data_IF_152910066361
#
_entry.id   IF_152910066361
#
_cell.length_a   1.000
_cell.length_b   1.000
_cell.length_c   1.000
_cell.angle_alpha   90.00
_cell.angle_beta   90.00
_cell.angle_gamma   90.00
#
_symmetry.space_group_name_H-M   'P 1'
#
loop_
_entity.id
_entity.type
_entity.pdbx_description
1 polymer ?
#
# COMPACT_ATOMS: atom_id res chain seq x y z
N UNK A 1 42.10 44.57 28.25
CA UNK A 1 40.73 43.06 27.96
C UNK A 1 41.18 42.81 26.32
N UNK A 2 41.67 41.39 26.34
CA UNK A 2 41.73 40.87 24.65
C UNK A 2 40.55 40.95 24.38
N UNK A 3 40.50 40.98 22.72
CA UNK A 3 38.79 40.17 22.38
C UNK A 3 39.32 38.93 21.88
N UNK A 4 38.14 38.17 22.47
CA UNK A 4 38.18 36.76 22.47
C UNK A 4 37.53 36.91 20.83
N UNK A 5 38.16 36.27 19.92
CA UNK A 5 37.50 35.94 18.78
C UNK A 5 37.38 34.61 18.92
N UNK A 6 35.59 34.26 18.57
CA UNK A 6 35.70 33.00 18.02
C UNK A 6 35.48 32.41 17.15
N UNK A 7 36.18 31.42 16.67
CA UNK A 7 36.02 31.36 15.15
C UNK A 7 34.66 30.08 15.18
N UNK A 8 34.18 30.22 14.24
CA UNK A 8 32.99 29.16 13.57
C UNK A 8 33.72 27.99 13.38
N UNK A 9 33.07 26.86 13.84
CA UNK A 9 33.63 25.90 12.97
C UNK A 9 33.23 25.24 11.16
N UNK A 10 33.56 24.90 10.32
CA UNK A 10 33.63 25.06 9.09
C UNK A 10 32.11 24.88 8.58
N UNK A 11 31.69 25.84 8.00
CA UNK A 11 30.50 25.84 6.88
C UNK A 11 30.33 24.06 5.81
N UNK A 12 30.02 23.11 6.39
CA UNK A 12 30.00 22.36 5.47
C UNK A 12 29.19 22.65 3.97
N UNK A 13 29.38 22.74 2.57
CA UNK A 13 29.08 23.06 1.17
C UNK A 13 28.96 22.16 1.00
N UNK A 14 26.98 22.06 1.56
CA UNK A 14 26.47 20.91 0.75
C UNK A 14 25.98 21.41 -0.95
N UNK A 15 26.85 20.73 -1.75
CA UNK A 15 25.91 21.18 -3.23
C UNK A 15 24.80 20.05 -3.72
N UNK A 16 23.91 20.61 -3.42
CA UNK A 16 22.58 19.89 -4.46
C UNK A 16 22.35 21.15 -5.34
N UNK A 17 21.95 19.66 -6.76
CA UNK A 17 21.70 21.18 -7.98
C UNK A 17 20.49 22.00 -7.92
N UNK A 18 20.16 22.82 -8.09
CA UNK A 18 19.05 23.69 -8.45
C UNK A 18 17.76 24.07 -7.15
N UNK A 19 18.29 23.84 -5.88
CA UNK A 19 17.72 25.17 -4.77
C UNK A 19 18.32 26.04 -4.24
N UNK A 20 17.96 27.08 -4.07
CA UNK A 20 18.40 28.19 -3.44
C UNK A 20 18.47 28.17 -2.07
N UNK A 21 18.75 27.86 -1.11
CA UNK A 21 18.47 28.13 0.11
C UNK A 21 19.17 29.45 0.84
N UNK A 22 18.36 29.93 1.12
CA UNK A 22 18.66 31.39 2.06
C UNK A 22 18.18 30.98 3.67
N UNK A 23 19.36 31.23 4.35
CA UNK A 23 19.32 30.70 5.59
C UNK A 23 19.61 32.33 6.67
N UNK A 24 18.57 32.98 6.82
CA UNK A 24 18.99 34.47 7.45
C UNK A 24 18.80 33.53 9.80
N UNK A 25 19.94 34.66 9.91
CA UNK A 25 19.89 34.19 11.30
C UNK A 25 19.32 35.88 11.91
N UNK A 26 18.35 35.88 12.53
CA UNK A 26 17.61 36.69 13.89
C UNK A 26 18.63 37.33 14.37
N UNK A 27 18.86 38.46 15.28
CA UNK A 27 19.12 39.14 16.44
C UNK A 27 19.52 38.06 17.37
N UNK A 28 20.07 37.62 17.88
CA UNK A 28 20.54 37.19 19.15
C UNK A 28 19.81 37.89 20.55
N UNK A 29 19.38 36.67 21.06
CA UNK A 29 18.31 37.53 22.48
C UNK A 29 19.58 37.04 23.41
N UNK A 30 20.10 37.76 24.41
CA UNK A 30 20.59 37.11 25.35
C UNK A 30 19.59 37.44 27.11
N UNK A 31 19.48 36.44 27.25
CA UNK A 31 18.80 36.28 28.53
C UNK A 31 20.31 35.71 29.78
N UNK A 32 20.00 36.57 31.00
CA UNK A 32 20.99 36.19 31.78
C UNK A 32 19.97 35.96 33.42
N UNK A 33 20.22 34.43 33.49
CA UNK A 33 19.56 34.38 35.01
C UNK A 33 20.59 33.70 35.61
N UNK A 34 20.78 34.37 37.04
CA UNK A 34 21.83 34.10 37.87
C UNK A 34 23.67 34.00 37.49
N UNK A 35 24.04 32.99 37.62
CA UNK A 35 25.44 32.85 36.87
C UNK A 35 25.46 32.52 35.75
N UNK A 36 24.28 32.20 34.77
CA UNK A 36 24.46 31.71 33.85
C UNK A 36 23.72 32.52 32.25
N UNK A 37 24.46 33.02 31.31
CA UNK A 37 23.90 33.40 30.16
C UNK A 37 23.87 32.73 29.07
N UNK A 38 22.33 32.71 28.59
CA UNK A 38 21.65 31.74 27.69
C UNK A 38 21.49 32.67 26.23
N UNK A 39 21.90 32.18 25.08
CA UNK A 39 22.02 32.91 24.16
C UNK A 39 21.48 32.23 22.91
N UNK A 40 20.31 32.77 22.68
CA UNK A 40 19.62 32.22 21.62
C UNK A 40 19.43 33.13 19.98
N UNK A 41 19.66 31.75 18.90
CA UNK A 41 19.44 32.68 18.09
C UNK A 41 18.41 31.96 17.12
N UNK A 42 17.27 32.47 16.54
CA UNK A 42 16.37 31.83 15.73
C UNK A 42 17.01 32.07 14.41
N UNK A 43 16.72 30.74 13.84
CA UNK A 43 17.12 30.31 12.43
C UNK A 43 16.20 30.41 11.35
N UNK A 44 15.39 31.07 10.56
CA UNK A 44 14.37 31.06 9.70
C UNK A 44 15.48 29.94 8.45
N UNK A 45 14.92 29.00 7.81
CA UNK A 45 15.23 28.46 6.63
C UNK A 45 14.04 28.57 5.77
N UNK A 46 14.27 29.12 4.39
CA UNK A 46 13.40 29.06 3.80
C UNK A 46 13.72 28.39 2.42
N UNK A 47 13.35 27.54 1.57
CA UNK A 47 13.44 26.63 0.45
C UNK A 47 12.32 27.01 -0.48
N UNK A 48 13.10 27.63 -1.99
CA UNK A 48 12.46 27.56 -2.83
C UNK A 48 13.16 26.83 -3.80
N UNK A 49 11.85 26.31 -4.70
CA UNK A 49 12.11 25.60 -5.92
C UNK A 49 11.73 26.14 -7.40
N UNK A 50 12.36 26.24 -7.90
CA UNK A 50 12.68 26.63 -9.12
C UNK A 50 12.07 25.74 -10.33
N UNK A 51 10.55 26.00 -10.85
CA UNK A 51 10.11 24.84 -11.99
C UNK A 51 10.95 24.61 -13.07
N UNK A 52 11.78 23.33 -12.90
CA UNK A 52 12.47 22.57 -14.08
C UNK A 52 11.50 23.18 -15.13
N UNK A 53 11.93 23.19 -16.46
CA UNK A 53 11.53 22.97 -17.72
C UNK A 53 12.35 22.15 -18.46
N UNK A 54 11.99 20.89 -18.27
CA UNK A 54 12.37 19.76 -19.10
C UNK A 54 12.12 20.02 -20.58
N UNK A 55 13.13 19.85 -21.32
CA UNK A 55 12.69 19.45 -22.90
C UNK A 55 12.13 17.89 -23.44
N UNK A 56 11.40 17.81 -24.18
CA UNK A 56 10.27 16.97 -24.84
C UNK A 56 11.17 15.77 -24.69
N UNK A 57 11.29 14.02 -24.38
CA UNK A 57 11.31 13.14 -24.23
C UNK A 57 10.24 12.87 -25.42
N UNK A 58 10.55 12.72 -26.29
CA UNK A 58 9.90 11.83 -27.69
C UNK A 58 9.07 10.72 -26.81
N UNK A 59 7.83 10.86 -26.48
CA UNK A 59 6.48 9.55 -26.29
C UNK A 59 5.80 9.22 -27.11
N UNK A 60 5.92 8.21 -27.26
CA UNK A 60 4.90 7.56 -28.11
C UNK A 60 3.62 8.04 -27.84
N UNK A 61 2.01 8.49 -29.01
CA UNK A 61 1.11 9.03 -28.43
C UNK A 61 0.24 8.42 -27.09
N UNK A 62 0.31 9.15 -26.11
CA UNK A 62 -0.67 9.35 -24.93
C UNK A 62 -1.91 9.35 -25.26
N UNK A 63 -2.91 8.32 -25.14
CA UNK A 63 -4.64 8.96 -25.17
C UNK A 63 -4.86 9.70 -24.16
N UNK A 64 -5.25 11.24 -24.40
CA UNK A 64 -5.20 12.35 -23.13
C UNK A 64 -6.54 11.76 -22.66
N UNK A 65 -7.03 11.68 -21.52
CA UNK A 65 -8.73 11.07 -21.03
C UNK A 65 -9.06 12.28 -20.84
N UNK A 66 -10.47 12.64 -21.11
CA UNK A 66 -11.13 13.39 -20.86
C UNK A 66 -11.49 13.86 -19.40
N UNK A 67 -11.47 14.94 -19.03
CA UNK A 67 -11.65 15.45 -17.50
C UNK A 67 -13.13 14.76 -17.23
N UNK A 68 -12.20 14.24 -15.74
CA UNK A 68 -13.19 13.53 -15.08
C UNK A 68 -14.22 14.60 -13.51
N UNK A 69 -15.26 14.25 -14.25
CA UNK A 69 -15.95 15.59 -12.44
C UNK A 69 -15.51 14.87 -11.32
N UNK A 70 -14.26 15.60 -10.87
CA UNK A 70 -14.42 15.61 -9.02
C UNK A 70 -14.78 14.62 -8.58
N UNK A 71 -14.69 13.96 -7.43
CA UNK A 71 -15.39 13.36 -6.62
C UNK A 71 -14.73 14.70 -5.55
N UNK A 72 -15.86 14.69 -4.26
CA UNK A 72 -15.67 15.63 -3.19
C UNK A 72 -13.86 14.88 -3.14
N UNK A 73 -13.27 16.26 -2.25
CA UNK A 73 -12.13 16.29 -1.46
C UNK A 73 -11.60 15.30 -1.11
N UNK A 74 -10.81 13.90 -1.45
CA UNK A 74 -10.20 12.95 -0.56
C UNK A 74 -9.47 13.40 1.06
N UNK A 75 -10.95 13.10 1.88
CA UNK A 75 -10.69 13.20 3.01
C UNK A 75 -8.96 12.79 3.71
N UNK A 76 -8.84 13.36 4.73
CA UNK A 76 -7.21 12.78 4.97
C UNK A 76 -7.47 11.97 5.66
N UNK A 77 -6.40 11.33 6.26
CA UNK A 77 -5.96 9.83 6.24
C UNK A 77 -6.04 9.99 8.39
N UNK A 78 -5.94 11.49 8.74
CA UNK A 78 -6.62 11.80 10.17
C UNK A 78 -8.06 12.02 9.98
N UNK A 79 -8.87 11.68 9.66
CA UNK A 79 -10.30 11.74 9.66
C UNK A 79 -10.85 10.24 9.84
N UNK A 80 -9.98 9.30 9.13
CA UNK A 80 -10.36 8.03 9.35
C UNK A 80 -10.77 7.66 11.01
N UNK A 81 -11.80 7.29 10.91
CA UNK A 81 -12.20 6.37 12.64
C UNK A 81 -10.90 5.42 13.18
N UNK A 82 -11.05 5.41 14.42
CA UNK A 82 -10.14 3.82 14.94
C UNK A 82 -11.32 3.23 15.52
N UNK A 83 -10.19 1.70 15.36
CA UNK A 83 -10.56 0.62 15.90
C UNK A 83 -10.75 0.01 14.95
N UNK A 84 -11.57 -1.23 15.07
CA UNK A 84 -11.90 -2.52 14.36
C UNK A 84 -13.03 -2.05 13.01
N UNK A 85 -12.80 -1.85 12.12
CA UNK A 85 -13.51 -1.82 10.81
C UNK A 85 -14.29 0.26 11.08
N UNK A 86 -13.62 0.75 11.16
CA UNK A 86 -14.24 2.48 11.12
C UNK A 86 -14.85 2.84 10.09
N UNK A 87 -15.57 3.93 10.31
CA UNK A 87 -15.72 4.82 9.04
C UNK A 87 -14.52 5.25 8.48
N UNK A 88 -14.36 5.10 7.60
CA UNK A 88 -12.70 5.80 6.27
C UNK A 88 -13.53 7.39 5.93
N UNK A 89 -14.77 7.82 6.05
CA UNK A 89 -14.87 9.06 5.90
C UNK A 89 -14.82 9.42 4.32
N UNK A 90 -14.92 8.50 3.04
CA UNK A 90 -14.27 8.52 1.86
C UNK A 90 -13.16 8.53 1.70
N UNK A 91 -11.85 8.15 2.45
CA UNK A 91 -10.40 8.06 2.11
C UNK A 91 -10.22 7.20 1.30
N UNK A 92 -9.74 7.61 0.14
CA UNK A 92 -8.91 6.62 -0.87
C UNK A 92 -7.49 6.78 -0.56
N UNK A 93 -7.23 5.30 -0.75
CA UNK A 93 -5.82 4.54 -0.79
C UNK A 93 -5.19 5.56 -2.24
N UNK A 94 -3.96 5.74 -2.03
CA UNK A 94 -3.31 6.45 -3.03
C UNK A 94 -1.98 5.43 -3.48
N UNK A 95 -1.98 4.20 -2.62
CA UNK A 95 -1.29 3.07 -3.28
C UNK A 95 -1.54 2.50 -4.50
N UNK A 96 -2.43 2.09 -5.11
CA UNK A 96 -2.75 1.69 -6.39
C UNK A 96 -3.39 2.82 -7.04
N UNK A 97 -3.35 3.91 -8.03
CA UNK A 97 -3.66 5.02 -8.61
C UNK A 97 -4.45 4.09 -9.63
N UNK A 98 -4.37 3.08 -10.40
CA UNK A 98 -4.88 2.42 -11.45
C UNK A 98 -5.75 1.76 -10.82
N UNK A 99 -6.59 1.66 -9.43
CA UNK A 99 -7.73 1.48 -9.03
C UNK A 99 -8.45 2.48 -9.20
N UNK A 100 -8.63 3.56 -8.93
CA UNK A 100 -9.35 5.00 -8.57
C UNK A 100 -9.60 5.48 -9.61
N UNK A 101 -9.13 4.76 -11.44
CA UNK A 101 -9.22 4.92 -12.84
C UNK A 101 -10.87 4.64 -13.23
N UNK A 102 -11.52 5.66 -13.96
CA UNK A 102 -13.44 5.09 -14.28
C UNK A 102 -12.51 4.70 -15.86
N UNK A 103 -12.85 3.21 -16.03
CA UNK A 103 -12.70 2.60 -16.87
C UNK A 103 -13.92 1.89 -18.07
N UNK A 104 -15.14 2.77 -17.50
CA UNK A 104 -16.42 2.69 -17.99
C UNK A 104 -16.40 2.51 -19.75
N UNK A 105 -15.53 3.47 -20.08
CA UNK A 105 -15.17 3.94 -21.67
C UNK A 105 -14.32 2.99 -22.20
N UNK A 106 -13.55 2.32 -21.46
CA UNK A 106 -11.71 1.46 -21.94
C UNK A 106 -12.61 0.24 -22.73
N UNK A 107 -11.93 -0.05 -23.97
CA UNK A 107 -12.28 -1.16 -24.72
C UNK A 107 -11.92 -2.65 -24.27
N UNK A 108 -13.00 -3.14 -24.71
CA UNK A 108 -13.42 -4.97 -24.22
C UNK A 108 -11.99 -5.42 -24.86
N UNK A 109 -11.34 -6.25 -24.13
CA UNK A 109 -10.35 -7.25 -24.76
C UNK A 109 -11.32 -8.53 -24.88
N UNK A 110 -11.61 -8.40 -26.30
CA UNK A 110 -12.54 -9.57 -26.92
C UNK A 110 -12.04 -11.45 -26.65
N UNK A 111 -10.79 -11.31 -27.03
CA UNK A 111 -10.23 -12.46 -27.09
C UNK A 111 -9.80 -13.19 -25.46
N UNK A 112 -9.36 -11.87 -24.87
CA UNK A 112 -9.21 -12.41 -23.21
C UNK A 112 -10.62 -12.81 -22.78
N UNK A 113 -11.36 -11.75 -23.06
CA UNK A 113 -13.09 -12.51 -22.61
C UNK A 113 -13.94 -13.55 -22.91
N UNK A 114 -13.53 -13.86 -24.41
CA UNK A 114 -13.87 -15.30 -24.60
C UNK A 114 -13.45 -16.57 -23.95
N UNK A 115 -11.66 -16.07 -23.70
CA UNK A 115 -11.44 -17.34 -22.97
C UNK A 115 -11.19 -17.26 -21.69
N UNK A 116 -11.54 -16.31 -21.13
CA UNK A 116 -11.64 -16.50 -19.69
C UNK A 116 -13.70 -16.87 -19.48
N UNK A 117 -13.90 -16.74 -20.21
CA UNK A 117 -15.36 -17.18 -20.32
C UNK A 117 -15.50 -18.88 -20.83
N UNK A 118 -14.94 -19.14 -21.95
CA UNK A 118 -14.61 -20.82 -21.88
C UNK A 118 -14.19 -21.69 -20.38
N UNK A 119 -13.31 -20.80 -19.46
CA UNK A 119 -12.72 -21.71 -18.56
C UNK A 119 -13.90 -21.58 -17.09
N UNK A 120 -14.26 -20.31 -17.10
CA UNK A 120 -15.45 -20.52 -15.99
C UNK A 120 -16.81 -20.63 -16.32
N UNK A 121 -17.14 -20.55 -17.38
CA UNK A 121 -18.72 -20.39 -17.61
C UNK A 121 -19.39 -21.59 -17.72
N UNK A 122 -18.83 -22.69 -16.87
CA UNK A 122 -19.66 -23.94 -17.43
C UNK A 122 -20.08 -24.49 -16.14
N UNK A 123 -21.68 -25.36 -16.25
CA UNK A 123 -22.54 -25.28 -16.82
C UNK A 123 -23.69 -24.55 -14.99
N UNK A 124 -22.57 -24.41 -14.29
CA UNK A 124 -23.22 -23.55 -13.23
C UNK A 124 -23.03 -22.67 -13.21
N UNK A 125 -22.25 -22.22 -13.83
CA UNK A 125 -21.17 -20.11 -13.50
C UNK A 125 -20.79 -19.85 -11.92
N UNK A 126 -19.91 -19.97 -11.90
CA UNK A 126 -19.26 -19.22 -10.73
C UNK A 126 -20.23 -17.49 -10.08
N UNK A 127 -20.80 -17.85 -9.36
CA UNK A 127 -21.27 -16.27 -9.00
C UNK A 127 -20.36 -15.43 -8.09
N UNK A 128 -20.72 -13.96 -7.96
CA UNK A 128 -20.43 -13.23 -7.00
C UNK A 128 -20.64 -13.57 -6.06
N UNK A 129 -19.84 -13.76 -4.97
CA UNK A 129 -19.90 -13.87 -3.13
C UNK A 129 -19.07 -12.90 -2.60
N UNK A 130 -20.12 -12.20 -1.99
CA UNK A 130 -18.88 -11.69 -0.45
C UNK A 130 -18.30 -12.02 0.38
N UNK A 131 -17.20 -12.12 0.17
CA UNK A 131 -16.01 -12.64 1.55
C UNK A 131 -16.09 -11.31 2.01
N UNK A 132 -16.65 -11.14 3.33
CA UNK A 132 -16.91 -10.13 4.42
C UNK A 132 -15.69 -10.97 5.78
N UNK A 133 -14.69 -11.40 5.08
CA UNK A 133 -14.10 -11.90 6.02
C UNK A 133 -12.89 -10.42 6.59
N UNK A 134 -12.42 -10.21 6.32
CA UNK A 134 -11.18 -9.19 5.85
C UNK A 134 -11.45 -8.19 7.13
N UNK A 135 -10.35 -8.71 7.88
CA UNK A 135 -10.44 -7.82 9.15
C UNK A 135 -9.44 -6.37 8.84
N UNK A 136 -9.92 -5.24 9.41
CA UNK A 136 -9.38 -3.90 9.84
C UNK A 136 -9.42 -3.36 10.50
N UNK A 137 -8.31 -2.87 11.28
CA UNK A 137 -7.82 -1.99 12.25
C UNK A 137 -7.54 -0.91 12.43
N UNK A 138 -7.56 0.45 12.72
CA UNK A 138 -6.92 1.24 12.55
C UNK A 138 -6.71 2.18 14.08
N UNK A 139 -5.42 2.65 13.73
CA UNK A 139 -5.46 3.50 15.19
C UNK A 139 -4.08 4.25 15.16
N UNK A 140 -4.20 5.47 15.49
CA UNK A 140 -3.25 6.95 15.71
C UNK A 140 -2.07 6.35 16.76
N UNK A 141 -2.21 5.23 18.15
CA UNK A 141 -1.09 5.30 19.00
C UNK A 141 -0.61 3.75 18.08
N UNK A 142 -0.16 2.94 17.03
CA UNK A 142 0.65 2.16 17.45
C UNK A 142 1.49 1.45 18.15
N UNK A 143 1.11 0.31 18.91
CA UNK A 143 2.32 0.11 19.17
C UNK A 143 3.15 -1.48 18.72
N UNK A 144 4.28 -1.41 18.26
CA UNK A 144 4.84 -2.45 16.97
C UNK A 144 5.60 -2.97 17.94
N UNK A 145 5.38 -4.41 17.60
CA UNK A 145 5.83 -5.56 17.57
C UNK A 145 6.72 -5.93 16.65
N UNK A 146 8.21 -6.75 17.11
CA UNK A 146 8.47 -7.37 15.77
C UNK A 146 8.56 -9.21 15.63
N UNK A 147 8.14 -9.40 14.45
CA UNK A 147 7.64 -10.91 13.96
C UNK A 147 8.92 -11.68 14.79
N UNK A 148 9.25 -13.12 15.40
CA UNK A 148 9.91 -13.76 15.06
C UNK A 148 10.38 -14.84 13.85
N UNK A 149 9.25 -14.61 13.35
CA UNK A 149 9.51 -15.49 12.01
C UNK A 149 8.63 -14.77 10.86
N UNK A 150 9.37 -14.28 9.85
CA UNK A 150 8.37 -14.55 8.69
C UNK A 150 8.82 -15.45 7.66
N UNK A 151 8.12 -16.23 6.74
CA UNK A 151 8.43 -17.55 6.27
C UNK A 151 8.93 -16.97 4.48
N UNK A 152 8.05 -16.06 4.29
CA UNK A 152 8.76 -15.69 2.71
C UNK A 152 9.40 -14.55 3.18
N UNK A 153 10.76 -14.39 3.82
CA UNK A 153 11.35 -13.65 3.99
C UNK A 153 12.22 -12.17 3.12
N UNK A 154 12.35 -13.10 1.98
CA UNK A 154 13.06 -12.37 0.89
C UNK A 154 12.08 -11.29 0.00
N UNK A 155 11.01 -12.04 0.23
CA UNK A 155 9.90 -11.17 -0.54
C UNK A 155 8.81 -9.90 0.40
N UNK A 156 9.72 -10.05 1.56
CA UNK A 156 8.80 -9.39 2.79
C UNK A 156 9.50 -8.11 3.05
N UNK A 157 9.11 -7.13 4.05
CA UNK A 157 9.48 -5.81 4.38
C UNK A 157 10.20 -6.11 5.58
N UNK A 158 9.90 -6.64 6.43
CA UNK A 158 10.40 -7.08 7.82
C UNK A 158 10.49 -6.45 8.15
N UNK A 159 9.01 -4.92 8.49
CA UNK A 159 9.47 -3.91 9.51
C UNK A 159 8.62 -4.61 11.07
N UNK A 160 8.69 -4.02 11.85
CA UNK A 160 8.13 -4.02 13.08
C UNK A 160 6.06 -3.20 12.88
N UNK A 161 5.31 -4.27 13.40
CA UNK A 161 3.91 -4.36 12.82
C UNK A 161 3.17 -3.58 13.77
N UNK A 162 2.26 -2.91 14.03
CA UNK A 162 1.25 -2.52 15.31
C UNK A 162 0.29 -3.80 15.64
N UNK A 163 0.61 -4.80 15.66
CA UNK A 163 -0.19 -5.94 16.40
C UNK A 163 -0.43 -5.63 17.50
N UNK A 164 -1.14 -6.31 18.06
CA UNK A 164 -1.87 -6.38 19.36
C UNK A 164 -2.46 -7.68 19.72
N UNK A 165 -3.15 -8.25 21.46
CA UNK A 165 -3.18 -9.35 21.73
C UNK A 165 -4.91 -9.22 21.42
N UNK A 166 -5.20 -7.69 20.91
CA UNK A 166 -6.76 -7.57 20.17
C UNK A 166 -6.65 -7.79 18.56
N UNK A 167 -5.79 -7.68 17.97
CA UNK A 167 -5.36 -7.91 15.98
C UNK A 167 -6.70 -8.89 15.86
N UNK A 168 -7.44 -8.75 15.24
CA UNK A 168 -8.60 -9.27 14.50
C UNK A 168 -7.72 -9.86 13.31
N UNK A 169 -8.20 -11.30 12.92
CA UNK A 169 -7.87 -11.82 11.67
C UNK A 169 -9.19 -12.31 11.21
N UNK A 170 -9.30 -13.07 9.83
CA UNK A 170 -10.26 -13.57 9.24
C UNK A 170 -11.35 -14.58 10.38
N UNK A 171 -10.46 -15.27 10.92
CA UNK A 171 -11.25 -16.25 12.34
C UNK A 171 -11.40 -15.87 13.73
N UNK A 172 -11.31 -14.34 13.59
CA UNK A 172 -11.35 -14.00 15.25
C UNK A 172 -10.01 -13.30 15.74
N UNK A 173 -9.86 -12.83 16.83
CA UNK A 173 -9.18 -12.16 17.67
C UNK A 173 -8.30 -13.37 17.85
N UNK A 174 -6.64 -12.52 17.56
CA UNK A 174 -5.78 -13.36 17.16
C UNK A 174 -5.29 -14.28 18.51
N UNK A 175 -4.81 -15.26 18.57
CA UNK A 175 -4.65 -16.31 19.68
C UNK A 175 -5.60 -17.19 20.53
N UNK A 176 -7.09 -16.32 19.74
CA UNK A 176 -8.16 -17.47 19.97
C UNK A 176 -8.60 -18.88 19.43
N UNK A 177 -9.00 -19.97 19.59
CA UNK A 177 -9.65 -20.94 19.12
C UNK A 177 -9.58 -20.99 18.03
N UNK A 178 -10.34 -20.02 17.17
CA UNK A 178 -11.08 -19.39 16.17
C UNK A 178 -9.47 -19.03 15.23
N UNK A 179 -8.99 -18.44 15.60
CA UNK A 179 -7.96 -18.08 15.00
C UNK A 179 -6.87 -18.42 15.14
N UNK A 180 -6.61 -20.00 15.61
CA UNK A 180 -5.57 -20.78 16.22
C UNK A 180 -5.15 -22.13 14.95
N UNK A 181 -6.51 -22.26 13.61
CA UNK A 181 -5.86 -22.82 12.90
C UNK A 181 -4.99 -22.78 11.91
N UNK A 182 -3.96 -24.07 11.81
CA UNK A 182 -2.79 -23.56 11.18
C UNK A 182 -2.43 -23.53 9.69
N UNK A 183 -4.14 -23.84 9.07
CA UNK A 183 -4.37 -23.97 7.92
C UNK A 183 -5.24 -22.96 7.93
N UNK A 184 -5.17 -22.34 7.82
CA UNK A 184 -6.19 -20.86 7.60
C UNK A 184 -5.38 -19.44 7.46
N UNK A 185 -5.79 -19.11 5.88
CA UNK A 185 -5.35 -17.41 5.86
C UNK A 185 -4.57 -16.37 6.90
N UNK A 186 -5.75 -16.38 7.89
CA UNK A 186 -5.24 -15.36 8.74
C UNK A 186 -4.82 -14.33 8.38
N UNK A 187 -5.50 -13.07 7.64
CA UNK A 187 -5.10 -12.29 7.26
C UNK A 187 -4.78 -11.12 8.46
N UNK A 188 -4.34 -10.13 8.85
CA UNK A 188 -4.47 -9.46 8.96
C UNK A 188 -4.14 -7.90 8.51
N UNK A 189 -4.83 -6.68 8.49
CA UNK A 189 -4.82 -5.75 8.01
C UNK A 189 -4.89 -4.28 9.14
N UNK A 190 -3.41 -3.46 8.98
CA UNK A 190 -3.76 -2.91 10.21
C UNK A 190 -3.31 -1.26 9.76
N UNK A 191 -3.43 -0.27 10.32
CA UNK A 191 -4.06 1.01 9.60
C UNK A 191 -3.24 1.59 10.37
N UNK A 192 -1.91 1.84 10.40
CA UNK A 192 -1.24 3.20 11.14
C UNK A 192 -1.18 4.69 10.48
N UNK A 193 -2.83 5.37 11.06
CA UNK A 193 -2.84 6.57 10.64
C UNK A 193 -2.35 7.92 10.95
N UNK A 194 -1.32 8.03 11.77
CA UNK A 194 0.09 8.77 12.01
C UNK A 194 1.08 8.40 11.63
N UNK A 195 1.72 7.49 10.97
CA UNK A 195 2.67 7.66 10.19
C UNK A 195 2.46 6.98 8.62
N UNK A 196 1.23 7.04 7.89
CA UNK A 196 0.79 6.89 6.99
C UNK A 196 1.00 5.65 6.31
N UNK A 197 0.80 4.58 7.17
CA UNK A 197 0.67 2.70 6.78
C UNK A 197 -0.17 2.16 6.93
N UNK A 198 -0.10 1.12 5.70
CA UNK A 198 -1.09 -0.10 6.06
C UNK A 198 0.01 -1.32 6.18
N UNK A 199 -0.54 -1.98 6.69
CA UNK A 199 0.39 -3.45 7.31
C UNK A 199 -1.11 -4.33 6.82
N UNK A 200 -0.23 -5.44 5.86
CA UNK A 200 -1.02 -6.64 5.40
C UNK A 200 0.10 -8.16 5.78
N UNK A 201 -0.08 -8.67 6.53
CA UNK A 201 0.48 -10.04 6.55
C UNK A 201 -0.87 -11.08 6.22
N UNK A 202 -0.10 -12.45 6.01
CA UNK A 202 -0.51 -13.08 5.81
C UNK A 202 -0.16 -14.26 6.47
N UNK A 203 -1.11 -15.34 7.19
CA UNK A 203 -1.07 -16.10 8.03
C UNK A 203 -0.34 -15.31 9.72
N UNK A 204 -0.59 -14.57 9.81
CA UNK A 204 -0.34 -13.83 11.03
C UNK A 204 -0.85 -14.93 12.44
N UNK A 205 0.15 -15.11 13.48
CA UNK A 205 0.17 -16.27 14.23
C UNK A 205 0.70 -15.75 15.19
N UNK A 206 0.05 -16.00 16.47
CA UNK A 206 0.64 -15.37 17.84
C UNK A 206 0.77 -17.08 18.86
N UNK A 207 1.89 -17.38 19.09
CA UNK A 207 2.16 -18.41 19.86
C UNK A 207 2.84 -18.34 20.66
N UNK A 208 3.19 -19.08 21.98
CA UNK A 208 3.84 -18.48 23.64
C UNK A 208 4.41 -16.35 23.58
N UNK A 209 3.32 -15.97 23.03
CA UNK A 209 3.51 -14.50 23.23
C UNK A 209 4.30 -13.79 22.40
N UNK A 210 4.55 -14.62 21.04
CA UNK A 210 5.58 -14.02 20.04
C UNK A 210 4.79 -13.59 18.12
N UNK A 211 4.70 -13.33 17.68
CA UNK A 211 4.31 -13.18 16.44
C UNK A 211 5.07 -13.43 15.57
N UNK A 212 4.33 -13.85 14.20
CA UNK A 212 4.92 -14.68 13.21
C UNK A 212 3.80 -15.00 12.16
N UNK A 213 4.84 -14.20 11.04
CA UNK A 213 3.73 -14.54 9.67
C UNK A 213 4.27 -15.74 8.41
N UNK A 214 3.20 -15.80 7.46
CA UNK A 214 4.39 -16.02 6.53
C UNK A 214 4.72 -15.07 5.26
N UNK A 215 3.67 -13.91 5.27
CA UNK A 215 4.22 -12.76 4.71
C UNK A 215 4.10 -11.14 5.65
N UNK A 216 4.67 -10.70 5.09
CA UNK A 216 4.78 -8.72 5.68
C UNK A 216 5.08 -7.78 4.27
N UNK A 217 3.78 -7.37 4.03
CA UNK A 217 3.86 -6.41 3.75
C UNK A 217 3.20 -4.46 4.05
N UNK A 218 3.99 -3.68 3.80
CA UNK A 218 3.83 -2.60 4.37
C UNK A 218 3.61 -1.40 3.06
N UNK A 219 2.54 -0.55 2.97
CA UNK A 219 2.16 0.23 1.75
C UNK A 219 2.58 1.86 2.37
N UNK A 220 2.68 2.34 1.72
CA UNK A 220 1.84 4.20 1.68
C UNK A 220 0.75 4.26 1.51
N UNK A 221 -0.20 4.87 2.35
CA UNK A 221 -1.94 4.83 2.33
C UNK A 221 -2.22 6.44 1.35
N UNK A 222 -0.96 6.97 1.12
CA UNK A 222 -0.71 8.55 0.41
C UNK A 222 0.10 8.60 -0.95
N UNK A 223 0.91 7.27 -0.95
CA UNK A 223 1.48 7.99 -2.58
C UNK A 223 1.40 6.05 -3.44
N UNK A 224 1.69 6.36 -4.21
CA UNK A 224 1.85 5.50 -5.14
C UNK A 224 2.96 4.60 -4.89
N UNK A 225 2.35 2.83 -4.71
CA UNK A 225 3.66 1.75 -4.22
C UNK A 225 3.36 0.79 -4.75
N UNK A 226 4.77 0.07 -5.54
CA UNK A 226 4.24 -1.54 -6.09
C UNK A 226 5.64 -2.03 -5.60
N UNK A 227 5.52 -3.54 -5.41
CA UNK A 227 6.39 -4.18 -5.41
C UNK A 227 7.46 -4.11 -6.27
N UNK A 228 8.58 -4.99 -6.71
CA UNK A 228 9.32 -5.29 -7.39
C UNK A 228 8.79 -6.63 -7.94
N UNK A 229 9.11 -6.79 -9.49
CA UNK A 229 8.59 -7.76 -10.10
C UNK A 229 8.96 -8.64 -9.54
N UNK A 230 7.44 -9.84 -9.68
CA UNK A 230 8.08 -11.36 -9.08
C UNK A 230 7.98 -11.35 -7.71
N UNK A 231 8.24 -10.17 -7.02
CA UNK A 231 7.83 -10.19 -5.46
C UNK A 231 6.22 -10.28 -5.62
N UNK A 232 5.64 -11.20 -4.26
CA UNK A 232 4.30 -11.08 -3.81
C UNK A 232 4.09 -10.36 -2.54
N UNK A 233 2.65 -10.33 -2.29
CA UNK A 233 2.36 -9.62 -1.16
C UNK A 233 1.91 -10.75 -0.16
N UNK A 234 0.84 -9.84 0.88
CA UNK A 234 0.00 -10.69 2.06
C UNK A 234 -1.35 -10.93 0.50
N UNK A 235 -0.82 -10.55 -1.02
CA UNK A 235 -1.91 -11.55 -1.85
C UNK A 235 -1.16 -11.55 -3.55
N UNK A 236 -1.48 -12.82 -3.82
CA UNK A 236 -0.67 -13.42 -4.63
C UNK A 236 -0.40 -12.24 -5.92
N UNK A 237 -0.98 -11.37 -6.32
CA UNK A 237 -0.84 -10.54 -7.56
C UNK A 237 0.46 -9.49 -6.85
N UNK A 238 0.77 -9.60 -5.77
CA UNK A 238 1.61 -8.67 -5.20
C UNK A 238 1.10 -6.99 -5.24
N UNK A 239 -0.51 -6.89 -5.01
CA UNK A 239 -1.45 -5.64 -4.45
C UNK A 239 -1.86 -5.81 -3.21
N UNK A 240 -1.81 -4.95 -2.70
CA UNK A 240 -2.66 -4.28 -1.55
C UNK A 240 -3.84 -4.68 -1.79
N UNK A 241 -4.77 -5.38 -0.23
CA UNK A 241 -5.81 -5.70 -0.11
C UNK A 241 -6.87 -4.41 0.41
N UNK A 242 -6.23 -3.90 1.30
CA UNK A 242 -7.06 -2.71 1.64
C UNK A 242 -7.84 -1.88 0.69
N UNK A 243 -6.80 -0.90 -0.04
CA UNK A 243 -7.17 -0.08 -1.11
C UNK A 243 -7.88 -0.96 -2.33
N UNK A 244 -8.13 -2.26 -2.28
CA UNK A 244 -8.94 -3.15 -3.28
C UNK A 244 -10.12 -3.63 -2.16
N UNK A 245 -10.46 -3.18 -1.42
CA UNK A 245 -11.54 -3.85 -0.16
C UNK A 245 -12.84 -3.43 -0.77
N UNK A 246 -13.94 -4.23 -1.17
CA UNK A 246 -15.52 -3.53 -0.57
C UNK A 246 -15.49 -3.13 0.49
N UNK A 247 -15.76 -1.69 1.09
CA UNK A 247 -16.38 -1.47 2.45
C UNK A 247 -17.40 -1.43 2.61
N UNK A 248 -18.10 -1.24 3.92
CA UNK A 248 -19.24 -1.25 3.99
C UNK A 248 -19.80 0.95 3.90
N UNK A 249 -18.98 1.34 4.99
CA UNK A 249 -19.26 2.91 4.80
C UNK A 249 -19.17 3.10 3.84
N UNK A 250 -18.31 2.91 2.66
CA UNK A 250 -18.39 3.48 1.16
C UNK A 250 -19.97 2.95 0.60
N UNK A 251 -20.76 1.65 1.11
CA UNK A 251 -21.67 1.64 0.17
C UNK A 251 -22.94 2.03 1.44
N UNK A 252 -22.72 2.39 2.43
CA UNK A 252 -23.86 3.19 3.40
C UNK A 252 -24.14 4.51 2.61
N UNK A 253 -22.61 5.11 2.85
CA UNK A 253 -22.37 6.36 1.86
C UNK A 253 -22.65 6.89 0.60
N UNK A 254 -23.16 5.76 -0.24
CA UNK A 254 -24.17 5.82 -1.53
C UNK A 254 -22.68 5.47 -2.85
N UNK A 255 -21.11 5.16 -2.42
CA UNK A 255 -20.34 5.55 -3.45
C UNK A 255 -19.04 4.88 -3.03
N UNK A 256 -18.96 3.77 -4.04
CA UNK A 256 -17.21 3.39 -4.17
C UNK A 256 -16.78 3.58 -5.12
N UNK A 257 -15.42 4.51 -4.63
CA UNK A 257 -14.96 4.85 -5.81
C UNK A 257 -13.63 4.72 -6.58
N UNK A 258 -13.39 3.15 -6.30
CA UNK A 258 -12.27 2.26 -6.76
C UNK A 258 -12.95 1.02 -6.92
N UNK A 259 -11.74 0.41 -7.35
CA UNK A 259 -12.06 -0.97 -8.12
C UNK A 259 -11.82 -1.99 -6.69
N UNK A 260 -12.49 -3.21 -7.21
CA UNK A 260 -12.38 -4.25 -6.31
C UNK A 260 -11.67 -5.13 -6.54
N UNK A 261 -10.86 -5.91 -5.42
CA UNK A 261 -10.48 -7.28 -5.88
C UNK A 261 -11.14 -8.38 -5.93
N UNK A 262 -11.07 -9.54 -6.56
CA UNK A 262 -11.80 -10.55 -7.22
C UNK A 262 -10.49 -11.99 -7.15
N UNK A 263 -11.06 -12.40 -6.39
CA UNK A 263 -10.59 -14.43 -6.60
C UNK A 263 -10.62 -14.92 -7.37
N UNK A 264 -10.06 -16.13 -8.14
CA UNK A 264 -9.95 -17.44 -8.66
C UNK A 264 -9.16 -18.81 -8.23
N UNK A 265 -9.87 -19.93 -8.78
CA UNK A 265 -9.34 -21.26 -8.17
C UNK A 265 -7.47 -21.03 -8.26
N UNK A 266 -7.45 -20.99 -9.47
CA UNK A 266 -6.45 -20.32 -10.09
C UNK A 266 -6.00 -19.66 -10.85
N UNK A 267 -4.74 -18.73 -10.71
CA UNK A 267 -4.54 -18.16 -11.24
C UNK A 267 -3.32 -17.95 -12.49
N UNK A 268 -3.00 -17.22 -13.67
CA UNK A 268 -1.89 -17.15 -14.50
C UNK A 268 -0.47 -17.10 -13.60
N UNK A 269 0.85 -17.89 -13.99
CA UNK A 269 2.00 -17.11 -13.56
C UNK A 269 2.57 -15.91 -14.28
N UNK A 270 1.76 -15.21 -15.28
CA UNK A 270 1.89 -14.21 -16.09
C UNK A 270 1.41 -13.03 -15.02
N UNK A 271 1.64 -11.80 -15.44
CA UNK A 271 0.21 -10.85 -14.62
C UNK A 271 0.70 -9.64 -15.40
N UNK A 272 -0.53 -8.47 -15.43
CA UNK A 272 -0.88 -7.45 -15.83
C UNK A 272 -0.40 -6.64 -15.01
N UNK A 273 -0.26 -5.27 -15.60
CA UNK A 273 0.35 -3.92 -14.05
C UNK A 273 -1.25 -3.57 -13.56
N UNK A 274 -1.64 -3.47 -12.34
CA UNK A 274 -0.57 -2.83 -11.44
C UNK A 274 -0.03 -3.99 -10.62
N UNK A 275 -0.40 -5.39 -11.03
CA UNK A 275 0.00 -6.67 -10.12
C UNK A 275 1.22 -6.74 -11.21
N UNK A 276 2.76 -7.08 -9.93
CA UNK A 276 4.19 -7.46 -10.00
C UNK A 276 4.39 -8.78 -9.84
N UNK A 277 3.18 -9.68 -9.73
CA UNK A 277 3.69 -11.16 -9.55
C UNK A 277 2.48 -11.82 -9.86
N UNK A 278 2.32 -13.15 -10.07
CA UNK A 278 1.54 -14.21 -10.37
C UNK A 278 2.16 -15.56 -9.88
N UNK A 279 0.74 -16.22 -10.01
CA UNK A 279 0.62 -17.85 -9.62
C UNK A 279 0.56 -18.60 -10.07
N UNK A 280 1.37 -19.55 -10.47
CA UNK A 280 0.80 -20.93 -11.61
C UNK A 280 1.83 -20.85 -12.78
N UNK A 281 1.24 -22.11 -13.63
CA UNK A 281 2.30 -22.35 -14.55
C UNK A 281 1.63 -21.68 -16.13
N UNK A 282 1.32 -20.90 -16.01
CA UNK A 282 0.85 -19.91 -17.40
C UNK A 282 0.13 -20.19 -18.10
N UNK A 283 -1.02 -20.56 -18.12
CA UNK A 283 -2.36 -21.28 -18.68
C UNK A 283 -4.04 -20.85 -18.15
N UNK A 284 -4.06 -20.48 -16.88
CA UNK A 284 -5.21 -20.32 -16.33
C UNK A 284 -5.50 -18.54 -16.90
N UNK A 285 -6.63 -18.24 -17.61
CA UNK A 285 -7.11 -17.27 -18.00
C UNK A 285 -7.59 -15.89 -16.67
N UNK A 286 -7.58 -16.07 -15.56
CA UNK A 286 -7.46 -15.26 -14.45
C UNK A 286 -6.19 -15.21 -14.70
N UNK A 287 -5.74 -13.89 -15.07
CA UNK A 287 -4.17 -13.33 -15.27
C UNK A 287 -4.08 -12.08 -13.97
N UNK A 288 -3.31 -12.35 -12.77
CA UNK A 288 -3.36 -11.47 -11.87
C UNK A 288 -3.03 -9.92 -12.34
N UNK A 289 -3.95 -9.00 -12.06
CA UNK A 289 -3.66 -7.78 -12.05
C UNK A 289 -4.65 -7.38 -13.96
N UNK A 290 -5.48 -8.49 -14.45
CA UNK A 290 -6.18 -8.43 -15.12
C UNK A 290 -7.49 -7.82 -14.31
N UNK A 291 -8.28 -6.99 -15.49
CA UNK A 291 -9.17 -6.09 -14.93
C UNK A 291 -10.21 -6.29 -15.42
N UNK A 292 -11.66 -7.16 -14.75
CA UNK A 292 -12.68 -7.32 -15.07
C UNK A 292 -13.50 -6.09 -15.03
N UNK A 293 -14.57 -6.26 -15.63
CA UNK A 293 -16.15 -4.51 -15.72
C UNK A 293 -17.27 -5.32 -15.74
N UNK A 294 -17.94 -5.04 -15.08
CA UNK A 294 -19.67 -5.26 -15.10
C UNK A 294 -19.73 -4.47 -16.51
N UNK A 295 -20.65 -4.98 -17.40
CA UNK A 295 -21.08 -4.87 -18.63
C UNK A 295 -22.40 -3.71 -18.49
N UNK A 296 -22.51 -3.11 -19.31
CA UNK A 296 -23.03 -1.86 -19.28
C UNK A 296 -24.54 -1.73 -19.31
N UNK A 297 -24.63 -2.73 -19.81
CA UNK A 297 -26.31 -3.31 -19.96
C UNK A 297 -26.77 -4.16 -19.15
N UNK A 298 -25.97 -4.70 -18.58
CA UNK A 298 -26.23 -5.28 -16.77
C UNK A 298 -27.47 -4.47 -16.44
N UNK A 299 -28.62 -5.05 -16.19
CA UNK A 299 -29.82 -3.79 -15.29
C UNK A 299 -29.52 -4.44 -14.15
N UNK A 300 -29.53 -3.05 -12.82
CA UNK A 300 -28.87 -2.74 -11.73
C UNK A 300 -30.20 -2.58 -11.23
N UNK A 301 -31.12 -1.93 -11.74
CA UNK A 301 -32.54 -1.06 -11.05
C UNK A 301 -33.29 -1.83 -9.91
N UNK A 302 -33.08 -3.24 -10.77
CA UNK A 302 -33.96 -4.50 -9.69
C UNK A 302 -33.57 -4.38 -8.52
N UNK A 303 -32.15 -4.18 -7.99
CA UNK A 303 -31.28 -4.83 -6.89
C UNK A 303 -32.04 -3.31 -5.95
N UNK A 304 -31.34 -3.72 -4.77
CA UNK A 304 -31.41 -2.54 -3.40
C UNK A 304 -30.32 -1.39 -4.03
N UNK A 305 -30.68 -0.21 -3.12
CA UNK A 305 -29.91 1.00 -3.03
C UNK A 305 -28.55 0.92 -3.07
N UNK A 306 -28.41 -0.56 -1.81
CA UNK A 306 -27.04 -0.48 -1.44
C UNK A 306 -25.94 -1.79 -2.35
N UNK A 307 -26.76 -2.48 -2.96
CA UNK A 307 -26.24 -3.46 -4.28
C UNK A 307 -26.08 -2.30 -5.93
N UNK A 308 -26.89 -1.48 -6.22
CA UNK A 308 -26.84 -0.66 -6.70
C UNK A 308 -25.19 0.17 -6.74
N UNK A 309 -24.75 0.36 -5.37
CA UNK A 309 -24.09 0.97 -5.52
C UNK A 309 -22.68 0.07 -5.54
N UNK A 310 -22.69 -0.84 -5.20
CA UNK A 310 -21.18 -2.26 -5.67
C UNK A 310 -21.89 -2.63 -6.98
N UNK A 311 -22.82 -2.76 -7.68
CA UNK A 311 -22.71 -3.02 -9.15
C UNK A 311 -22.44 -1.41 -10.10
N UNK A 312 -22.68 -0.52 -9.50
CA UNK A 312 -22.00 0.67 -10.19
C UNK A 312 -20.44 0.72 -10.07
N UNK A 313 -19.85 0.84 -8.92
CA UNK A 313 -18.76 0.55 -9.07
C UNK A 313 -17.97 -0.38 -9.69
N UNK A 314 -18.43 -1.65 -10.17
CA UNK A 314 -18.20 -2.94 -11.17
C UNK A 314 -18.33 -2.71 -11.95
N UNK A 315 -19.21 -1.48 -12.67
CA UNK A 315 -19.24 -0.75 -14.14
C UNK A 315 -18.24 0.25 -14.14
N UNK A 316 -18.13 1.28 -12.89
CA UNK A 316 -17.35 2.08 -13.44
C UNK A 316 -15.46 1.74 -13.26
N UNK A 317 -15.58 1.16 -12.21
CA UNK A 317 -14.03 0.59 -11.47
C UNK A 317 -13.39 -0.80 -12.12
N UNK A 318 -15.14 -1.45 -11.86
CA UNK A 318 -14.33 -2.58 -11.99
C UNK A 318 -13.56 -3.66 -11.10
N UNK A 319 -12.85 -4.89 -11.69
CA UNK A 319 -12.10 -5.24 -10.29
C UNK A 319 -11.17 -5.76 -10.69
N UNK A 320 -9.81 -5.95 -10.01
CA UNK A 320 -8.70 -6.73 -10.57
C UNK A 320 -8.77 -8.03 -10.67
N UNK A 321 -8.27 -9.10 -10.75
CA UNK A 321 -7.96 -10.53 -10.54
C UNK A 321 -6.58 -10.22 -9.52
N UNK A 322 -6.38 -10.73 -8.40
CA UNK A 322 -5.71 -10.13 -7.35
C UNK A 322 -5.05 -12.02 -6.74
N UNK A 323 -6.02 -12.54 -6.29
CA UNK A 323 -5.19 -13.49 -5.55
C UNK A 323 -5.99 -15.11 -6.03
N UNK A 324 -5.40 -16.47 -5.44
CA UNK A 324 -6.34 -17.83 -5.48
C UNK A 324 -7.00 -18.11 -4.17
N UNK A 325 -7.92 -18.88 -4.67
CA UNK A 325 -9.40 -18.45 -3.75
C UNK A 325 -10.26 -18.79 -4.23
N UNK A 326 -12.09 -18.77 -3.92
CA UNK A 326 -12.95 -19.05 -4.57
C UNK A 326 -13.28 -18.48 -5.85
N UNK A 327 -13.72 -18.76 -6.94
CA UNK A 327 -13.92 -18.47 -8.25
C UNK A 327 -15.57 -17.06 -7.88
N UNK A 328 -15.05 -15.71 -8.26
CA UNK A 328 -15.50 -14.83 -8.28
C UNK A 328 -15.98 -14.21 -6.56
N UNK A 329 -15.40 -14.81 -6.23
CA UNK A 329 -15.15 -13.73 -4.52
C UNK A 329 -14.66 -12.82 -4.65
N UNK A 330 -15.45 -12.02 -3.94
CA UNK A 330 -14.86 -10.37 -3.72
C UNK A 330 -15.04 -9.90 -2.12
N UNK A 331 -13.81 -9.91 -1.98
CA UNK A 331 -13.49 -9.56 -0.29
C UNK A 331 -13.49 -8.15 0.15
N UNK A 332 -14.30 -8.10 1.08
CA UNK A 332 -14.94 -6.60 2.03
C UNK A 332 -14.60 -7.09 3.45
N UNK A 333 -14.42 -5.96 4.03
CA UNK A 333 -14.33 -5.55 5.55
C UNK A 333 -15.25 -6.16 6.20
N UNK A 334 -14.91 -7.03 6.96
CA UNK A 334 -15.94 -7.39 8.24
C UNK A 334 -16.41 -6.98 8.81
N UNK A 335 -17.16 -6.42 8.41
CA UNK A 335 -18.10 -5.75 9.04
C UNK A 335 -19.74 -6.18 9.34
N UNK A 336 -19.93 -6.09 10.93
CA UNK A 336 -20.90 -6.58 10.70
C UNK A 336 -22.54 -5.93 10.18
N UNK A 337 -22.74 -5.15 10.01
CA UNK A 337 -24.00 -4.09 9.44
C UNK A 337 -24.07 -5.02 7.83
N UNK A 338 -22.99 -5.81 7.19
CA UNK A 338 -23.42 -6.12 6.20
C UNK A 338 -24.55 -7.05 5.81
N UNK A 339 -25.89 -6.89 5.23
CA UNK A 339 -26.85 -7.62 4.85
C UNK A 339 -26.57 -8.41 4.14
N UNK A 340 -26.37 -9.72 4.34
CA UNK A 340 -25.50 -11.37 3.51
C UNK A 340 -26.90 -11.17 2.73
N UNK A 341 -27.52 -11.60 3.01
CA UNK A 341 -28.66 -12.09 2.09
C UNK A 341 -29.22 -11.27 1.15
N UNK A 342 -29.40 -9.83 1.31
CA UNK A 342 -29.58 -8.75 0.32
C UNK A 342 -28.37 -8.63 -1.16
N UNK A 343 -27.39 -9.00 -0.39
CA UNK A 343 -26.09 -9.02 -1.43
C UNK A 343 -26.49 -10.41 -2.01
N UNK A 344 -26.21 -11.85 -1.38
CA UNK A 344 -26.53 -12.93 -2.07
C UNK A 344 -28.00 -12.91 -3.46
N UNK A 345 -28.68 -12.13 -3.33
CA UNK A 345 -29.74 -11.59 -4.01
C UNK A 345 -29.00 -11.35 -5.20
N UNK A 346 -28.07 -10.45 -5.52
CA UNK A 346 -27.28 -9.87 -6.28
C UNK A 346 -26.42 -10.75 -6.67
N UNK A 347 -25.42 -11.31 -6.10
CA UNK A 347 -24.60 -12.49 -6.57
C UNK A 347 -25.47 -13.64 -7.56
N UNK A 348 -26.41 -13.90 -6.76
CA UNK A 348 -27.18 -15.11 -7.59
C UNK A 348 -27.26 -14.61 -8.88
N UNK A 349 -27.21 -13.59 -9.38
CA UNK A 349 -27.65 -12.85 -10.52
C UNK A 349 -26.60 -12.39 -11.27
N UNK A 350 -25.68 -12.52 -10.55
CA UNK A 350 -24.16 -12.25 -11.11
C UNK A 350 -23.26 -13.22 -11.58
N UNK A 351 -22.98 -13.66 -13.06
CA UNK A 351 -21.98 -14.44 -13.29
C UNK A 351 -21.00 -14.13 -13.95
N UNK A 352 -20.03 -14.58 -14.20
CA UNK A 352 -18.66 -14.26 -14.96
C UNK A 352 -19.35 -13.61 -16.38
N UNK A 353 -20.26 -14.55 -17.51
CA UNK A 353 -20.83 -13.97 -17.94
C UNK A 353 -21.17 -12.13 -18.33
N UNK A 354 -21.64 -11.81 -17.41
CA UNK A 354 -21.76 -10.72 -16.65
C UNK A 354 -20.80 -9.59 -17.17
N UNK A 355 -19.49 -10.28 -16.93
CA UNK A 355 -18.24 -9.38 -17.18
C UNK A 355 -17.71 -8.97 -18.63
N UNK A 356 -17.01 -8.22 -18.77
CA UNK A 356 -15.96 -7.70 -20.01
C UNK A 356 -14.49 -7.83 -19.66
N UNK A 357 -13.34 -8.55 -19.90
CA UNK A 357 -12.03 -8.15 -20.07
C UNK A 357 -12.14 -6.86 -20.43
N UNK A 358 -11.24 -5.94 -19.52
CA UNK A 358 -10.87 -4.67 -20.04
C UNK A 358 -9.54 -4.89 -20.88
N UNK A 359 -9.23 -4.66 -21.84
CA UNK A 359 -7.95 -4.24 -22.61
C UNK A 359 -6.62 -3.44 -21.71
N UNK A 360 -5.92 -4.33 -21.05
CA UNK A 360 -4.93 -4.41 -19.79
C UNK A 360 -3.56 -4.97 -20.44
N UNK A 361 -2.77 -3.87 -21.35
CA UNK A 361 -1.58 -4.51 -21.96
C UNK A 361 0.03 -3.89 -21.34
N UNK A 362 0.88 -4.12 -20.97
CA UNK A 362 1.39 -5.57 -21.81
C UNK A 362 1.34 -6.59 -20.16
N UNK A 363 0.82 -7.97 -21.28
CA UNK A 363 1.37 -9.02 -20.18
C UNK A 363 2.72 -9.02 -19.76
N UNK A 364 3.09 -9.55 -18.61
CA UNK A 364 4.14 -9.60 -18.19
C UNK A 364 4.68 -11.48 -17.53
N UNK A 365 5.57 -12.03 -18.56
CA UNK A 365 5.87 -13.30 -18.04
C UNK A 365 6.42 -13.73 -16.73
N UNK A 366 6.02 -13.98 -15.80
CA UNK A 366 6.68 -13.58 -14.19
C UNK A 366 7.63 -14.69 -14.34
N UNK A 367 8.04 -15.86 -14.97
CA UNK A 367 9.18 -16.22 -15.54
C UNK A 367 10.77 -15.70 -15.69
N UNK A 368 10.17 -14.40 -16.65
CA UNK A 368 11.23 -13.85 -16.97
C UNK A 368 10.14 -12.24 -17.14
N UNK A 369 10.60 -11.67 -15.71
CA UNK A 369 10.08 -10.17 -15.80
C UNK A 369 10.90 -9.12 -16.36
N UNK A 370 10.49 -8.01 -17.12
CA UNK A 370 11.64 -6.75 -17.31
C UNK A 370 12.23 -6.95 -16.47
N UNK A 371 13.74 -6.69 -17.02
CA UNK A 371 15.15 -6.68 -16.40
C UNK A 371 15.47 -4.68 -16.33
N UNK A 372 15.79 -3.75 -15.02
CA UNK A 372 16.48 -2.08 -15.29
C UNK A 372 17.47 -1.87 -14.01
N UNK A 373 17.74 -0.76 -14.47
CA UNK A 373 18.33 -0.36 -13.63
C UNK A 373 18.00 -0.27 -11.66
N UNK A 374 18.45 -0.78 -11.42
CA UNK A 374 18.24 -1.00 -9.38
C UNK A 374 18.58 0.31 -8.90
N UNK A 375 18.03 0.21 -8.04
CA UNK A 375 18.10 2.26 -7.21
C UNK A 375 19.65 1.67 -6.43
N UNK A 376 20.16 3.25 -6.26
CA UNK A 376 21.78 3.62 -5.75
C UNK A 376 21.34 4.21 -4.45
N UNK A 377 21.71 3.95 -3.62
CA UNK A 377 21.88 4.10 -2.11
C UNK A 377 23.39 4.63 -2.31
N UNK A 378 23.01 6.15 -2.52
CA UNK A 378 24.13 7.49 -1.94
C UNK A 378 25.27 7.40 -1.12
N UNK A 379 24.20 7.55 0.21
CA UNK A 379 24.78 7.50 1.52
C UNK A 379 23.45 7.21 2.79
N UNK A 380 24.10 6.49 3.32
CA UNK A 380 23.17 5.85 4.82
C UNK A 380 24.05 6.23 6.13
N UNK A 381 23.91 6.89 6.80
CA UNK A 381 24.48 7.56 8.30
C UNK A 381 23.70 7.15 9.40
N UNK A 382 24.56 6.81 10.81
CA UNK A 382 23.77 6.87 11.73
C UNK A 382 24.56 8.32 12.87
N UNK A 383 23.48 9.06 13.52
CA UNK A 383 24.36 9.67 14.70
C UNK A 383 23.25 9.86 15.44
N UNK A 384 23.99 9.71 17.03
CA UNK A 384 22.89 9.64 18.60
C UNK A 384 23.04 11.20 17.95
N UNK A 385 21.60 11.27 18.69
CA UNK A 385 21.26 12.72 19.37
C UNK A 385 19.94 12.68 20.29
N UNK A 386 20.42 13.16 21.55
CA UNK A 386 19.62 13.14 22.51
C UNK A 386 19.52 12.07 23.15
N UNK A 387 20.06 11.00 23.18
CA UNK A 387 19.74 9.57 23.54
C UNK A 387 18.94 8.46 22.66
N UNK A 388 18.53 8.90 20.96
CA UNK A 388 18.05 8.43 20.21
C UNK A 388 19.07 8.14 19.07
N UNK A 389 18.72 7.41 17.99
CA UNK A 389 19.67 7.19 16.90
C UNK A 389 18.94 7.86 15.68
N UNK A 390 19.45 8.73 15.08
CA UNK A 390 18.62 9.66 13.50
C UNK A 390 19.86 9.16 12.74
N UNK A 391 18.93 8.17 11.71
CA UNK A 391 18.79 7.53 10.96
C UNK A 391 19.14 8.81 9.36
N UNK A 392 20.06 8.94 8.31
CA UNK A 392 19.87 9.72 7.40
C UNK A 392 20.39 9.00 5.96
N UNK A 393 19.80 8.92 4.84
CA UNK A 393 20.34 8.31 4.13
C UNK A 393 19.91 9.18 2.55
N UNK A 394 20.46 8.96 1.49
CA UNK A 394 20.01 9.74 0.10
C UNK A 394 20.21 8.35 -0.85
N UNK A 395 19.00 8.20 -2.08
CA UNK A 395 18.64 7.37 -2.49
C UNK A 395 18.53 7.60 -3.92
N UNK A 396 18.74 7.23 -5.16
CA UNK A 396 17.97 7.33 -6.59
C UNK A 396 17.37 6.56 -7.00
N UNK A 397 16.78 6.79 -8.00
CA UNK A 397 15.85 5.19 -8.56
C UNK A 397 15.17 4.56 -7.79
N UNK A 398 14.84 4.57 -6.41
CA UNK A 398 14.22 4.33 -6.14
C UNK A 398 12.44 4.95 -6.06
N UNK A 399 11.56 3.84 -5.79
CA UNK A 399 10.05 3.76 -5.89
C UNK A 399 9.40 4.56 -4.30
N UNK A 400 10.62 3.79 -3.21
CA UNK A 400 9.83 3.09 -2.12
C UNK A 400 11.21 2.56 -1.71
N UNK A 401 11.44 3.27 0.33
CA UNK A 401 12.42 2.81 0.84
C UNK A 401 12.40 2.77 2.46
N UNK A 402 12.76 1.60 2.98
CA UNK A 402 12.64 1.30 4.32
C UNK A 402 13.51 1.06 5.12
N UNK A 403 13.98 1.10 6.96
CA UNK A 403 14.78 0.62 7.12
C UNK A 403 14.34 -0.58 8.07
N UNK A 404 15.18 -1.62 7.73
CA UNK A 404 14.78 -2.64 8.15
C UNK A 404 14.72 -2.85 9.53
N UNK A 405 13.64 -3.64 10.22
CA UNK A 405 13.40 -4.08 11.76
C UNK A 405 13.17 -2.86 12.51
N UNK A 406 13.32 -1.60 11.63
CA UNK A 406 12.94 -0.52 12.66
C UNK A 406 11.61 0.13 11.91
N UNK A 407 11.29 1.04 10.69
CA UNK A 407 10.26 1.27 9.99
C UNK A 407 10.10 1.87 8.71
N UNK A 408 9.07 2.33 7.98
CA UNK A 408 8.82 2.27 6.66
C UNK A 408 8.84 4.22 6.90
N UNK A 409 9.62 5.23 6.77
CA UNK A 409 9.35 6.43 6.53
C UNK A 409 9.29 7.01 5.03
N UNK A 410 8.40 7.77 4.85
CA UNK A 410 8.29 8.71 3.16
C UNK A 410 9.36 10.18 3.42
N UNK A 411 10.26 10.07 4.77
CA UNK A 411 11.28 10.83 4.35
C UNK A 411 12.87 10.37 4.34
N UNK A 412 13.76 10.78 3.87
CA UNK A 412 15.30 10.86 3.88
C UNK A 412 16.07 10.52 5.37
N UNK A 413 15.15 10.46 6.29
CA UNK A 413 15.49 11.29 7.80
C UNK A 413 14.36 10.15 8.71
N UNK A 414 15.42 9.07 9.69
CA UNK A 414 14.31 8.48 10.62
C UNK A 414 15.26 8.91 12.49
N UNK A 415 14.24 8.87 12.96
CA UNK A 415 14.60 8.68 14.70
C UNK A 415 14.26 7.50 15.15
N UNK A 416 15.27 6.78 15.24
CA UNK A 416 14.98 5.56 16.48
C UNK A 416 14.96 5.44 17.73
N UNK A 417 13.82 5.58 18.94
CA UNK A 417 14.07 5.54 20.44
C UNK A 417 14.33 4.45 21.10
N UNK A 418 14.49 3.86 21.56
CA UNK A 418 15.95 4.45 22.64
C UNK A 418 16.86 4.39 21.41
N UNK A 419 18.03 4.93 21.44
CA UNK A 419 19.52 4.46 21.39
C UNK A 419 20.04 3.26 21.95
N UNK A 420 20.46 2.44 20.90
CA UNK A 420 21.15 1.29 21.45
C UNK A 420 22.42 1.09 21.17
N UNK A 421 23.34 1.06 21.62
CA UNK A 421 24.91 0.96 21.37
C UNK A 421 25.36 0.15 20.64
N UNK A 422 25.72 0.08 19.41
CA UNK A 422 26.34 -0.90 18.57
C UNK A 422 25.27 -1.66 17.66
N UNK A 423 24.51 -0.65 17.91
CA UNK A 423 22.87 -1.18 16.89
C UNK A 423 23.48 -1.42 15.44
N UNK A 424 22.74 -1.97 14.56
CA UNK A 424 23.59 -2.41 13.02
C UNK A 424 21.42 -2.05 12.29
N UNK A 425 21.93 -1.03 11.54
CA UNK A 425 20.27 -0.46 10.52
C UNK A 425 20.60 -1.33 9.62
N UNK A 426 19.68 -1.83 8.65
CA UNK A 426 19.71 -1.95 7.70
C UNK A 426 18.53 -0.95 6.57
N UNK A 427 19.32 -0.26 5.57
CA UNK A 427 18.26 0.73 4.75
C UNK A 427 18.05 -0.56 3.33
N UNK A 428 16.70 -0.73 2.81
CA UNK A 428 16.90 -0.89 2.07
C UNK A 428 15.75 -0.05 1.06
N UNK A 429 16.37 -0.29 -0.50
CA UNK A 429 15.64 0.94 -1.60
C UNK A 429 14.98 -0.08 -2.52
N UNK A 430 14.29 0.28 -2.82
CA UNK A 430 13.38 -0.70 -3.87
C UNK A 430 12.79 -0.01 -5.51
N UNK A 431 12.65 -0.42 -5.82
CA UNK A 431 11.92 -0.19 -7.65
C UNK A 431 11.94 -1.34 -8.29
N UNK A 432 10.54 -1.41 -9.09
CA UNK A 432 10.37 -2.53 -10.28
C UNK A 432 11.42 -3.32 -10.79
N UNK A 433 12.60 -2.93 -10.77
CA UNK A 433 13.63 -3.89 -10.96
C UNK A 433 14.51 -4.83 -9.90
N UNK A 434 14.18 -4.15 -8.51
CA UNK A 434 14.34 -4.97 -7.53
C UNK A 434 15.36 -3.94 -6.53
N UNK A 435 15.84 -4.79 -5.24
CA UNK A 435 16.13 -4.34 -4.35
C UNK A 435 17.64 -3.91 -3.98
N UNK A 436 17.96 -2.82 -3.35
CA UNK A 436 19.01 -2.57 -2.91
C UNK A 436 19.28 -2.45 -1.03
N UNK A 437 20.50 -2.89 -0.59
CA UNK A 437 20.44 -2.65 0.76
C UNK A 437 21.71 -1.76 1.01
N UNK A 438 21.81 -1.16 2.50
CA UNK A 438 22.81 -1.05 2.91
C UNK A 438 23.00 -0.64 4.48
N UNK A 439 24.17 -1.07 5.30
CA UNK A 439 24.06 -1.38 6.51
C UNK A 439 24.92 0.57 7.25
N UNK A 440 24.55 0.42 8.07
CA UNK A 440 25.34 1.32 8.91
C UNK A 440 25.42 0.46 10.68
N UNK A 441 26.58 1.00 11.36
CA UNK A 441 26.17 0.47 12.74
C UNK A 441 26.28 1.88 13.64
N UNK A 442 25.76 1.85 14.17
CA UNK A 442 25.58 3.30 15.44
C UNK A 442 27.08 3.18 16.43
N UNK A 443 27.57 4.05 16.35
CA UNK A 443 28.66 4.34 17.20
C UNK A 443 28.49 4.29 18.87
#
# INVERSE_FOLDING_TARGET
MKPFLFALPALCVLSIPAQTVTVSAGSATTTTSGSSVTIQFPVSVVVTTAAVVTPPVATTPVVTPPASTTPASPTTLANIGEGTNPNFDGYLFQTVPEALIDISSYPVDSTKTANWLKEYTTPTGDYFHLDNTMPVFVTSSPTYVKLSKVTVADESDLTPVPLSPLTTTENGIIGTAGAKNANSDHHTLEVDKTNGRLYELYQTKLANGAYSAYSETVWNTDQPQRRPYGYTSSDVAGLPILPLLLRYDEVANGAINHALRVTFNNTNGSYILPATHGSGNGSDSAIPGMRIRLKASFDISKFSKSNQVILTALKKYGAFVADNGGNMYFSANNDPRWNTDDVGVMGAALTESNFDVVQTTPLINGQAPPTGAVPVIGSFTAVTVAGNTVLTWSVTGSTYSYVKEAAAVNSQTMTVTPYVAGATYTLVANNQFGSVTKTVKVQ
#
